data_IF_940066080578
#
_entry.id   IF_940066080578
#
_cell.length_a   1.000
_cell.length_b   1.000
_cell.length_c   1.000
_cell.angle_alpha   90.00
_cell.angle_beta   90.00
_cell.angle_gamma   90.00
#
_symmetry.space_group_name_H-M   'P 1'
#
loop_
_entity.id
_entity.type
_entity.pdbx_description
1 polymer ?
#
# COMPACT_ATOMS: atom_id res chain seq x y z
N UNK A 1 3.69 9.56 17.60
CA UNK A 1 4.52 10.56 16.35
C UNK A 1 5.16 9.75 15.95
N UNK A 2 4.97 10.03 14.09
CA UNK A 2 5.93 9.17 12.91
C UNK A 2 7.35 9.86 13.03
N UNK A 3 8.10 8.32 13.09
CA UNK A 3 9.53 8.48 13.05
C UNK A 3 9.70 9.04 11.48
N UNK A 4 10.83 10.16 11.69
CA UNK A 4 11.60 10.47 10.34
C UNK A 4 12.20 9.90 9.86
N UNK A 5 11.88 9.40 8.81
CA UNK A 5 12.86 8.84 8.03
C UNK A 5 13.53 9.75 6.44
N UNK A 6 14.39 9.37 6.17
CA UNK A 6 14.75 10.32 5.45
C UNK A 6 14.67 9.07 3.87
N UNK A 7 14.37 9.93 2.86
CA UNK A 7 15.00 9.37 1.14
C UNK A 7 15.61 8.26 1.35
N UNK A 8 17.04 8.49 1.73
CA UNK A 8 17.54 7.37 1.66
C UNK A 8 17.90 6.54 2.85
N UNK A 9 16.74 6.22 3.80
CA UNK A 9 16.51 5.03 4.45
C UNK A 9 15.22 4.59 3.98
N UNK A 10 14.54 5.40 3.70
CA UNK A 10 13.37 5.00 2.58
C UNK A 10 13.90 3.66 1.32
N UNK A 11 14.75 4.25 0.65
CA UNK A 11 15.50 3.96 -0.38
C UNK A 11 16.50 2.64 -0.18
N UNK A 12 17.08 2.73 0.99
CA UNK A 12 17.36 1.32 1.37
C UNK A 12 16.47 0.21 2.16
N UNK A 13 15.31 0.76 3.17
CA UNK A 13 14.63 0.04 3.18
C UNK A 13 13.89 -0.71 2.09
N UNK A 14 13.49 -0.67 1.15
CA UNK A 14 13.11 -0.77 -0.51
C UNK A 14 13.80 -1.39 -1.21
N UNK A 15 15.07 -1.29 -0.92
CA UNK A 15 16.00 -2.11 -1.35
C UNK A 15 16.28 -3.41 -0.66
N UNK A 16 16.32 -3.36 0.80
CA UNK A 16 15.76 -4.78 1.39
C UNK A 16 15.22 -6.15 0.89
N UNK A 17 13.78 -5.09 0.69
CA UNK A 17 12.66 -5.78 0.54
C UNK A 17 12.68 -6.52 -0.59
N UNK A 18 13.26 -5.63 -1.61
CA UNK A 18 13.22 -6.40 -3.21
C UNK A 18 14.37 -7.49 -3.15
N UNK A 19 15.24 -7.28 -2.32
CA UNK A 19 16.09 -8.33 -2.40
C UNK A 19 15.48 -9.47 -1.73
N UNK A 20 14.84 -9.42 -0.99
CA UNK A 20 13.98 -10.59 -0.16
C UNK A 20 13.23 -11.07 -1.66
N UNK A 21 12.34 -10.46 -2.07
CA UNK A 21 11.46 -10.50 -3.56
C UNK A 21 12.65 -11.29 -4.50
N UNK A 22 13.56 -10.84 -5.36
CA UNK A 22 14.51 -11.40 -6.13
C UNK A 22 15.13 -12.78 -5.62
N UNK A 23 15.69 -12.93 -4.84
CA UNK A 23 15.59 -14.14 -3.57
C UNK A 23 14.78 -15.02 -3.62
N UNK A 24 13.75 -14.34 -3.41
CA UNK A 24 12.73 -15.74 -3.27
C UNK A 24 11.68 -16.28 -4.44
N UNK A 25 12.30 -15.23 -5.48
CA UNK A 25 11.55 -15.78 -6.94
C UNK A 25 13.12 -15.68 -8.38
N UNK A 26 13.90 -16.46 -7.83
CA UNK A 26 15.23 -16.49 -8.08
C UNK A 26 15.53 -15.17 -9.01
N UNK A 27 15.20 -14.12 -9.25
CA UNK A 27 15.36 -13.01 -10.09
C UNK A 27 16.51 -12.64 -10.28
N UNK A 28 17.43 -12.72 -10.95
CA UNK A 28 18.95 -12.27 -11.13
C UNK A 28 18.68 -10.74 -11.16
N UNK A 29 19.65 -9.66 -10.21
CA UNK A 29 19.67 -8.42 -10.42
C UNK A 29 20.54 -8.15 -11.83
N UNK A 30 21.27 -8.80 -12.67
CA UNK A 30 21.25 -8.77 -13.52
C UNK A 30 20.50 -8.42 -15.16
N UNK A 31 19.23 -9.01 -14.53
CA UNK A 31 18.65 -8.95 -15.29
C UNK A 31 17.64 -9.10 -14.77
N UNK A 32 17.01 -7.57 -14.10
CA UNK A 32 15.62 -7.49 -13.69
C UNK A 32 14.77 -7.34 -14.44
N UNK A 33 13.53 -8.09 -13.56
CA UNK A 33 12.24 -7.91 -13.66
C UNK A 33 11.37 -6.93 -13.34
N UNK A 34 10.18 -6.69 -13.61
CA UNK A 34 9.12 -5.62 -13.03
C UNK A 34 8.71 -6.58 -11.75
N UNK A 35 8.47 -5.81 -10.76
CA UNK A 35 7.91 -6.81 -9.29
C UNK A 35 6.14 -6.78 -9.77
N UNK A 36 6.06 -7.76 -9.67
CA UNK A 36 4.53 -8.49 -9.41
C UNK A 36 4.11 -7.63 -8.10
N UNK A 37 3.27 -6.68 -7.92
CA UNK A 37 3.13 -6.20 -6.38
C UNK A 37 2.07 -7.41 -5.42
N UNK A 38 1.18 -7.54 -6.22
CA UNK A 38 0.23 -8.65 -5.35
C UNK A 38 1.32 -9.81 -4.67
N UNK A 39 1.75 -10.38 -5.48
CA UNK A 39 3.03 -12.02 -5.39
C UNK A 39 3.88 -10.96 -4.21
N UNK A 40 4.86 -9.92 -4.55
CA UNK A 40 5.38 -9.36 -3.27
C UNK A 40 4.46 -8.98 -2.17
N UNK A 41 3.37 -8.65 -1.99
CA UNK A 41 2.71 -8.48 -0.72
C UNK A 41 2.00 -9.56 -0.17
N UNK A 42 1.65 -10.35 -0.78
CA UNK A 42 1.46 -11.89 -0.69
C UNK A 42 2.52 -12.85 0.08
N UNK A 43 3.62 -12.77 -0.86
CA UNK A 43 4.84 -13.80 -0.23
C UNK A 43 5.52 -12.99 0.30
N UNK A 44 6.10 -12.33 0.49
CA UNK A 44 7.32 -11.41 0.90
C UNK A 44 6.67 -10.40 2.23
N UNK A 45 5.67 -9.65 2.42
CA UNK A 45 4.94 -9.56 3.12
C UNK A 45 4.29 -9.95 4.02
N UNK A 46 3.48 -11.52 3.63
CA UNK A 46 2.11 -12.13 4.30
C UNK A 46 0.69 -11.37 4.45
N UNK A 47 1.01 -10.57 3.57
CA UNK A 47 -0.56 -9.53 3.44
C UNK A 47 -1.65 -10.40 2.85
N UNK A 48 -3.16 -9.97 2.93
CA UNK A 48 -3.92 -10.59 2.26
C UNK A 48 -4.57 -9.37 1.38
N UNK A 49 -4.24 -9.34 -0.16
CA UNK A 49 -4.86 -8.54 -0.98
C UNK A 49 -5.94 -8.40 -1.82
N UNK A 50 -6.85 -7.69 -0.85
CA UNK A 50 -8.37 -7.96 -1.45
C UNK A 50 -8.89 -6.82 -2.63
N UNK A 51 -9.44 -7.22 -3.75
CA UNK A 51 -10.75 -6.36 -4.20
C UNK A 51 -11.91 -6.07 -4.05
N UNK A 52 -12.00 -4.84 -3.47
CA UNK A 52 -13.80 -4.60 -3.10
C UNK A 52 -13.98 -3.50 -3.57
N UNK A 53 -15.57 -3.19 -3.25
CA UNK A 53 -16.02 -1.13 -4.06
C UNK A 53 -15.75 -1.00 -2.49
N UNK A 54 -14.83 0.20 -2.22
CA UNK A 54 -14.23 1.06 -1.07
C UNK A 54 -15.67 2.26 -1.36
N UNK A 55 -15.79 2.86 -2.42
CA UNK A 55 -16.68 3.86 -2.49
C UNK A 55 -17.40 4.07 -3.63
N UNK A 56 -18.53 4.67 -3.68
CA UNK A 56 -19.06 4.52 -4.91
C UNK A 56 -18.62 5.85 -5.64
N UNK A 57 -17.63 6.82 -5.53
CA UNK A 57 -16.94 7.94 -6.11
C UNK A 57 -15.86 8.31 -6.17
N UNK A 58 -15.10 6.93 -6.09
CA UNK A 58 -13.62 6.46 -6.95
C UNK A 58 -12.70 7.59 -5.54
N UNK A 59 -12.61 8.15 -4.36
CA UNK A 59 -12.58 8.94 -3.93
C UNK A 59 -11.61 7.72 -2.69
N UNK A 60 -11.67 7.01 -3.13
CA UNK A 60 -10.72 5.59 -1.66
C UNK A 60 -10.61 4.69 -2.54
N UNK A 61 -9.21 4.61 -3.34
CA UNK A 61 -8.43 3.80 -3.91
C UNK A 61 -7.97 2.48 -3.34
N UNK A 62 -8.32 3.11 -2.20
CA UNK A 62 -6.57 1.75 -0.79
C UNK A 62 -6.85 1.65 0.24
N UNK A 63 -7.18 0.78 0.75
CA UNK A 63 -6.86 0.91 2.59
C UNK A 63 -6.34 -0.47 2.76
N UNK A 64 -5.47 0.24 3.95
CA UNK A 64 -4.68 -0.87 4.68
C UNK A 64 -5.02 -1.14 6.29
N UNK A 65 -5.08 -2.14 6.99
CA UNK A 65 -5.51 -2.23 7.85
C UNK A 65 -4.99 -3.11 8.97
N UNK A 66 -4.33 -2.52 10.29
CA UNK A 66 -3.82 -2.54 11.46
C UNK A 66 -4.56 -3.63 12.14
N UNK A 67 -5.88 -3.22 12.35
CA UNK A 67 -7.23 -3.79 13.38
C UNK A 67 -8.05 -4.28 12.71
N UNK A 68 -8.65 -5.24 13.75
CA UNK A 68 -9.81 -5.65 12.90
C UNK A 68 -10.79 -4.52 12.95
N UNK A 69 -11.44 -4.42 11.81
CA UNK A 69 -12.36 -3.50 11.62
C UNK A 69 -13.72 -3.37 11.21
N UNK A 70 -14.66 -2.62 11.03
CA UNK A 70 -15.56 -3.17 10.27
C UNK A 70 -15.77 -1.50 8.90
N UNK A 71 -16.55 -1.58 7.70
CA UNK A 71 -16.13 -0.73 6.85
C UNK A 71 -17.33 -0.66 6.26
N UNK A 72 -18.12 0.41 6.45
CA UNK A 72 -19.49 0.27 5.16
C UNK A 72 -19.45 0.77 3.65
N UNK A 73 -19.80 0.10 2.67
CA UNK A 73 -19.91 0.55 1.83
C UNK A 73 -21.40 0.95 1.10
N UNK A 74 -21.02 1.93 0.98
CA UNK A 74 -22.39 2.29 0.13
C UNK A 74 -22.14 2.12 -1.43
N UNK A 75 -22.88 1.46 -2.05
CA UNK A 75 -22.94 1.39 -3.67
C UNK A 75 -23.76 2.51 -4.38
N UNK A 76 -23.63 2.97 -5.92
CA UNK A 76 -24.39 3.66 -6.71
C UNK A 76 -25.76 3.58 -6.54
N UNK A 77 -26.36 2.17 -6.36
CA UNK A 77 -27.56 2.12 -6.30
C UNK A 77 -28.31 2.48 -4.98
N UNK A 78 -27.30 3.13 -3.94
CA UNK A 78 -27.91 3.11 -2.60
C UNK A 78 -27.36 1.47 -1.49
N UNK A 79 -26.79 1.05 -1.90
CA UNK A 79 -26.89 -0.94 -1.05
C UNK A 79 -26.08 -0.56 -0.19
N UNK A 80 -25.70 -0.73 1.02
CA UNK A 80 -24.85 -0.84 1.72
C UNK A 80 -24.06 -2.17 1.99
N UNK A 81 -22.95 -2.30 2.08
CA UNK A 81 -21.94 -3.86 2.53
C UNK A 81 -21.33 -2.74 3.40
N UNK A 82 -21.17 -3.63 4.45
CA UNK A 82 -20.64 -3.99 5.67
C UNK A 82 -19.73 -5.42 5.74
N UNK A 83 -18.65 -4.66 5.47
CA UNK A 83 -17.08 -5.84 5.37
C UNK A 83 -16.85 -5.65 6.64
N UNK A 84 -15.84 -7.37 7.30
CA UNK A 84 -14.93 -7.28 8.03
C UNK A 84 -13.55 -7.28 7.75
N UNK A 85 -12.83 -6.67 8.39
CA UNK A 85 -11.50 -6.50 7.66
C UNK A 85 -10.79 -6.73 9.09
N UNK A 86 -9.41 -7.51 8.44
CA UNK A 86 -8.40 -8.65 9.40
C UNK A 86 -7.41 -7.76 9.60
N UNK A 87 -6.50 -7.36 10.67
CA UNK A 87 -4.76 -7.19 10.67
C UNK A 87 -4.35 -7.79 9.03
N UNK A 88 -3.28 -7.12 8.79
CA UNK A 88 -2.71 -7.41 7.44
C UNK A 88 -3.38 -7.46 5.88
N UNK A 89 -4.69 -7.19 6.20
CA UNK A 89 -5.72 -7.41 5.00
C UNK A 89 -5.10 -5.76 4.59
N UNK A 90 -4.96 -5.41 2.83
CA UNK A 90 -4.45 -4.46 1.96
C UNK A 90 -5.77 -4.41 0.81
N UNK A 91 -6.87 -3.79 0.68
CA UNK A 91 -7.78 -3.52 0.11
C UNK A 91 -7.87 -2.59 -1.20
N UNK A 92 -7.94 -3.31 -2.23
CA UNK A 92 -8.23 -2.21 -3.37
C UNK A 92 -9.29 -1.47 -3.91
N UNK A 93 -10.02 -0.73 -4.55
CA UNK A 93 -10.52 -0.57 -4.60
C UNK A 93 -11.59 -1.35 -6.23
N UNK A 94 -12.23 -1.95 -6.24
CA UNK A 94 -12.73 -2.61 -7.54
C UNK A 94 -12.93 -2.08 -8.82
N UNK A 95 -12.65 -1.02 -8.77
CA UNK A 95 -12.85 0.20 -9.59
C UNK A 95 -11.41 0.39 -10.77
N UNK A 96 -10.15 -0.19 -9.85
CA UNK A 96 -8.92 -0.03 -10.45
C UNK A 96 -8.38 -1.84 -10.82
N UNK A 97 -9.51 -2.19 -10.84
CA UNK A 97 -9.34 -3.69 -11.44
C UNK A 97 -9.43 -3.77 -13.23
N UNK A 98 -9.56 -2.82 -14.10
CA UNK A 98 -9.57 -2.22 -15.37
C UNK A 98 -8.22 -2.78 -15.23
N UNK A 99 -8.20 -3.05 -16.77
CA UNK A 99 -6.29 -3.16 -17.62
C UNK A 99 -5.57 -1.78 -17.82
N UNK A 100 -6.66 -0.40 -17.99
CA UNK A 100 -6.06 0.45 -17.73
C UNK A 100 -5.87 0.95 -16.92
N UNK A 101 -6.06 0.99 -15.60
CA UNK A 101 -6.00 1.09 -14.18
C UNK A 101 -4.43 0.41 -14.00
N UNK A 102 -4.04 -0.62 -14.34
CA UNK A 102 -2.98 -1.08 -13.91
C UNK A 102 -1.52 -0.23 -13.37
N UNK A 103 -1.37 0.78 -13.97
CA UNK A 103 -0.34 1.66 -13.52
C UNK A 103 -0.86 1.92 -11.70
N UNK A 104 -2.02 2.82 -11.83
CA UNK A 104 -2.83 2.86 -10.32
C UNK A 104 -2.93 2.08 -9.54
N UNK A 105 -3.20 0.96 -9.78
CA UNK A 105 -3.40 -0.55 -9.00
C UNK A 105 -2.35 -0.97 -8.66
N UNK A 106 -0.95 -0.51 -9.38
CA UNK A 106 0.09 -0.86 -8.39
C UNK A 106 0.91 0.23 -7.69
N UNK A 107 0.40 1.07 -8.06
CA UNK A 107 0.79 1.84 -7.19
C UNK A 107 0.16 2.64 -5.84
N UNK A 108 -1.34 2.00 -5.90
CA UNK A 108 -2.22 2.08 -4.91
C UNK A 108 -1.82 0.37 -3.59
N UNK A 109 -1.64 -0.65 -4.32
CA UNK A 109 -1.23 -1.56 -3.71
C UNK A 109 0.77 -2.02 -2.74
N UNK A 110 1.30 -1.18 -3.90
CA UNK A 110 2.57 -0.37 -2.77
C UNK A 110 2.48 0.57 -2.26
N UNK A 111 1.49 1.13 -1.82
CA UNK A 111 1.33 2.58 -0.80
C UNK A 111 0.57 1.71 -0.14
N UNK A 112 0.16 0.97 -0.33
CA UNK A 112 -0.77 0.53 1.63
C UNK A 112 0.46 -1.16 1.65
N UNK A 113 1.03 -1.59 1.33
CA UNK A 113 2.25 -2.02 1.27
C UNK A 113 3.37 -1.85 2.25
N UNK A 114 3.36 -0.45 1.68
CA UNK A 114 4.39 0.63 2.45
C UNK A 114 4.31 1.19 3.51
N UNK A 115 2.44 1.13 3.83
CA UNK A 115 2.41 1.39 5.27
C UNK A 115 2.46 0.63 5.94
N UNK A 116 2.35 -1.11 5.73
CA UNK A 116 2.45 -2.02 6.35
C UNK A 116 4.17 -2.61 6.85
N UNK A 117 4.73 -1.95 5.95
CA UNK A 117 5.87 -2.44 5.53
C UNK A 117 7.12 -0.93 7.23
N UNK A 118 6.33 -0.39 6.96
CA UNK A 118 6.47 1.31 8.09
C UNK A 118 5.94 0.40 9.26
N UNK A 119 4.74 -0.25 9.72
CA UNK A 119 4.82 -0.63 10.65
C UNK A 119 5.02 -1.69 11.44
N UNK A 120 5.86 -2.82 10.66
CA UNK A 120 6.30 -3.76 10.85
C UNK A 120 7.60 -3.52 11.76
N UNK A 121 8.46 -2.43 10.46
CA UNK A 121 9.70 -2.23 11.19
C UNK A 121 9.55 -0.88 12.31
N UNK A 122 8.88 -0.17 12.39
CA UNK A 122 8.62 0.57 13.56
C UNK A 122 6.93 1.01 14.28
N UNK A 123 6.76 -0.46 14.95
CA UNK A 123 5.57 -0.30 15.57
C UNK A 123 4.94 0.65 16.57
N UNK A 124 6.25 1.20 16.93
CA UNK A 124 5.83 2.03 18.15
C UNK A 124 5.45 3.66 17.68
N UNK A 125 5.61 4.08 16.58
CA UNK A 125 5.60 5.05 15.71
C UNK A 125 4.50 5.05 14.90
N UNK A 126 4.14 4.07 13.75
CA UNK A 126 3.08 3.75 12.95
C UNK A 126 1.73 2.74 13.31
N UNK A 127 0.57 2.70 12.90
CA UNK A 127 -0.10 1.81 12.99
C UNK A 127 -1.13 1.61 14.77
N UNK A 128 -0.42 1.84 15.84
CA UNK A 128 -0.93 1.84 16.82
C UNK A 128 -2.05 2.47 17.03
N UNK A 129 -2.46 4.07 16.99
CA UNK A 129 -3.85 4.88 17.06
C UNK A 129 -4.52 4.44 15.93
N UNK A 130 -4.80 4.28 14.74
CA UNK A 130 -5.69 3.63 13.42
C UNK A 130 -6.08 2.48 13.68
N UNK A 131 -7.01 1.93 13.14
CA UNK A 131 -7.54 0.42 12.76
C UNK A 131 -7.18 0.47 11.31
N UNK A 132 -7.73 1.30 10.34
CA UNK A 132 -7.32 1.20 9.27
C UNK A 132 -6.59 3.06 8.75
N UNK A 133 -5.98 2.72 7.28
CA UNK A 133 -5.57 3.92 6.79
C UNK A 133 -6.28 3.60 5.21
N UNK A 134 -6.90 4.35 4.93
CA UNK A 134 -7.34 4.64 3.27
C UNK A 134 -6.61 5.92 2.65
N UNK A 135 -5.87 5.13 1.04
CA UNK A 135 -5.44 6.30 0.36
C UNK A 135 -6.28 7.00 -0.58
N UNK A 136 -6.56 8.38 -0.35
CA UNK A 136 -7.40 9.42 -1.20
C UNK A 136 -6.97 9.74 -2.47
N UNK A 137 -8.04 9.27 -3.38
CA UNK A 137 -7.48 9.93 -4.26
C UNK A 137 -7.59 11.73 -4.72
N UNK A 138 -7.79 11.73 -4.09
CA UNK A 138 -7.80 13.57 -4.19
C UNK A 138 -7.23 14.01 -2.81
N UNK A 139 -5.77 14.92 -2.86
CA UNK A 139 -5.78 15.82 -1.50
C UNK A 139 -6.69 16.04 -0.64
N UNK A 140 -7.21 16.23 0.12
CA UNK A 140 -8.10 17.46 0.54
C UNK A 140 -7.61 18.93 0.84
N UNK A 141 -8.12 19.37 0.43
CA UNK A 141 -7.65 21.01 0.13
C UNK A 141 -6.56 22.16 1.10
N UNK A 142 -6.63 21.17 1.68
CA UNK A 142 -6.56 22.13 3.43
C UNK A 142 -4.86 21.48 3.61
N UNK A 143 -4.66 20.50 3.33
CA UNK A 143 -3.49 20.32 4.30
C UNK A 143 -2.05 19.62 2.93
N UNK A 144 -1.02 19.39 3.65
CA UNK A 144 0.05 19.30 3.55
C UNK A 144 -0.35 17.43 3.44
N UNK A 145 0.32 16.48 2.67
CA UNK A 145 0.17 15.05 3.44
C UNK A 145 0.90 14.75 4.59
N UNK A 146 0.36 14.24 5.36
CA UNK A 146 1.09 14.08 6.81
C UNK A 146 2.56 13.07 6.59
N UNK A 147 3.22 13.55 7.37
CA UNK A 147 4.78 13.20 7.45
C UNK A 147 4.59 11.44 6.77
N UNK A 148 4.01 10.93 7.18
CA UNK A 148 3.53 9.16 7.31
C UNK A 148 3.52 8.81 5.95
N UNK A 149 1.97 9.73 5.62
CA UNK A 149 2.28 9.66 3.72
C UNK A 149 3.02 10.12 3.05
N UNK A 150 3.99 11.36 2.82
CA UNK A 150 4.66 11.36 2.29
C UNK A 150 5.66 9.63 2.48
N UNK A 151 5.88 9.45 3.57
CA UNK A 151 7.01 8.12 3.74
C UNK A 151 6.58 7.46 3.03
N UNK A 152 5.30 7.14 2.88
CA UNK A 152 4.37 5.84 2.55
C UNK A 152 4.34 5.88 0.76
N UNK A 153 4.30 7.24 0.49
CA UNK A 153 4.33 7.34 -1.08
C UNK A 153 5.85 7.11 -1.43
N UNK A 154 6.74 7.84 -0.74
CA UNK A 154 8.25 7.73 -1.35
C UNK A 154 8.68 6.31 -1.53
N UNK A 155 8.38 5.12 -0.40
CA UNK A 155 8.59 4.01 -0.19
C UNK A 155 8.20 3.38 -1.27
N UNK A 156 6.46 3.64 -1.49
CA UNK A 156 5.79 2.67 -2.85
C UNK A 156 6.94 3.05 -4.33
N UNK A 157 7.16 4.45 -4.16
CA UNK A 157 8.07 4.73 -5.54
C UNK A 157 9.32 3.99 -5.45
N UNK A 158 10.07 4.38 -4.59
CA UNK A 158 10.99 2.88 -4.42
C UNK A 158 10.95 1.62 -4.71
N UNK A 159 10.36 1.34 -4.58
CA UNK A 159 9.33 -0.33 -4.84
C UNK A 159 9.04 -0.50 -5.75
N UNK A 160 8.51 0.57 -6.82
CA UNK A 160 8.36 0.57 -8.13
C UNK A 160 9.23 0.92 -9.10
N UNK A 161 9.91 1.59 -9.16
CA UNK A 161 11.34 2.23 -9.45
C UNK A 161 12.28 2.50 -8.69
N UNK A 162 13.16 1.55 -8.26
CA UNK A 162 14.46 1.38 -7.13
C UNK A 162 15.44 2.60 -7.81
N UNK A 163 15.78 3.21 -7.00
CA UNK A 163 17.04 3.93 -7.96
C UNK A 163 18.57 3.52 -7.72
N UNK A 164 18.75 1.91 -7.61
CA UNK A 164 19.98 0.96 -7.79
C UNK A 164 19.79 1.09 -9.35
N UNK A 165 18.42 1.03 -9.53
CA UNK A 165 17.99 0.25 -10.82
C UNK A 165 18.24 0.70 -11.88
N UNK A 166 18.35 2.39 -11.85
CA UNK A 166 18.57 3.40 -12.85
C UNK A 166 19.48 4.03 -13.24
#
# INVERSE_FOLDING_TARGET
MARYLSRADLSRIAGKYIDQYYTRFGISKDDPSPMNLEQFASSVLGLNVKMLPLCSDGSILGLTVFQKCRFTVILEDGTKLVEVFMPRDIVIDSALAADSCTGCRNFTIAHEAAHQILADLFPNDYGKAVKCRGHIAYRERNGQPSWEEWQANTLAAELLMPTFLV
#
